data_IF_976711294289
#
_entry.id   IF_976711294289
#
_cell.length_a   1.000
_cell.length_b   1.000
_cell.length_c   1.000
_cell.angle_alpha   90.00
_cell.angle_beta   90.00
_cell.angle_gamma   90.00
#
_symmetry.space_group_name_H-M   'P 1'
#
loop_
_entity.id
_entity.type
_entity.pdbx_description
1 polymer ?
#
# COMPACT_ATOMS: atom_id res chain seq x y z
N UNK A 1 -8.96 14.91 -15.64
CA UNK A 1 -7.82 14.51 -14.37
C UNK A 1 -8.08 13.62 -13.43
N UNK A 2 -7.13 12.60 -13.25
CA UNK A 2 -7.56 10.90 -12.37
C UNK A 2 -7.50 11.67 -11.15
N UNK A 3 -8.80 11.72 -9.57
CA UNK A 3 -8.48 12.20 -8.61
C UNK A 3 -7.59 11.30 -7.61
N UNK A 4 -6.70 10.63 -8.28
CA UNK A 4 -5.51 10.12 -7.69
C UNK A 4 -3.82 10.72 -8.11
N UNK A 5 -3.88 12.19 -8.81
CA UNK A 5 -2.70 12.23 -9.04
C UNK A 5 -1.64 12.85 -8.07
N UNK A 6 -1.91 13.50 -7.11
CA UNK A 6 -1.28 13.55 -5.52
C UNK A 6 -1.48 12.35 -4.89
N UNK A 7 -1.54 11.58 -5.22
CA UNK A 7 -1.02 10.20 -4.24
C UNK A 7 0.16 9.28 -4.48
N UNK A 8 0.98 9.27 -3.59
CA UNK A 8 2.36 8.63 -3.35
C UNK A 8 2.11 7.28 -4.41
N UNK A 9 2.95 7.22 -5.48
CA UNK A 9 2.98 6.10 -5.80
C UNK A 9 4.03 4.81 -6.28
N UNK A 10 4.26 3.73 -5.70
CA UNK A 10 5.55 3.15 -6.66
C UNK A 10 5.06 1.96 -7.75
N UNK A 11 5.56 2.12 -8.70
CA UNK A 11 5.74 1.21 -9.83
C UNK A 11 6.52 0.14 -9.65
N UNK A 12 5.47 -1.45 -9.30
CA UNK A 12 6.87 -2.29 -8.67
C UNK A 12 7.12 -3.01 -10.29
N UNK A 13 8.35 -3.40 -10.66
CA UNK A 13 8.98 -3.80 -12.29
C UNK A 13 9.17 -5.26 -11.66
N UNK A 14 9.07 -5.92 -11.05
CA UNK A 14 8.90 -7.60 -10.18
C UNK A 14 8.06 -8.44 -11.29
N UNK A 15 8.49 -8.72 -11.64
CA UNK A 15 6.52 -10.09 -12.20
C UNK A 15 5.81 -11.06 -10.61
N UNK A 16 5.27 -10.49 -10.80
CA UNK A 16 4.07 -11.10 -9.67
C UNK A 16 3.00 -12.34 -10.26
N UNK A 17 3.80 -13.38 -9.98
CA UNK A 17 2.57 -14.17 -10.34
C UNK A 17 1.28 -14.76 -9.10
N UNK A 18 0.33 -14.24 -9.64
CA UNK A 18 -1.00 -14.49 -8.82
C UNK A 18 -1.24 -16.12 -8.90
N UNK A 19 -2.14 -16.28 -7.47
CA UNK A 19 -2.62 -17.33 -7.08
C UNK A 19 -3.61 -17.82 -7.86
N UNK A 20 -4.15 -17.36 -8.92
CA UNK A 20 -5.19 -17.57 -9.98
C UNK A 20 -4.69 -18.16 -11.80
N UNK A 21 -3.67 -18.27 -11.11
CA UNK A 21 -2.67 -18.36 -12.50
C UNK A 21 -2.42 -17.46 -13.33
N UNK A 22 -2.07 -16.00 -13.63
CA UNK A 22 -1.86 -14.92 -13.90
C UNK A 22 -0.56 -14.60 -13.58
N UNK A 23 -0.40 -13.43 -14.58
CA UNK A 23 1.08 -12.41 -14.05
C UNK A 23 0.88 -11.43 -14.17
N UNK A 24 0.99 -10.69 -13.39
CA UNK A 24 1.11 -8.81 -13.73
C UNK A 24 2.56 -8.37 -13.19
N UNK A 25 2.90 -7.25 -13.71
CA UNK A 25 4.06 -6.45 -13.97
C UNK A 25 3.99 -5.08 -14.10
N UNK A 26 5.04 -4.07 -13.52
CA UNK A 26 4.79 -2.58 -13.58
C UNK A 26 3.34 -2.35 -13.31
N UNK A 27 3.29 -3.19 -11.72
CA UNK A 27 1.52 -2.47 -11.56
C UNK A 27 2.04 -1.32 -10.30
N UNK A 28 1.23 -0.60 -10.23
CA UNK A 28 1.39 0.35 -8.89
C UNK A 28 0.87 0.03 -7.84
N UNK A 29 1.44 0.04 -6.53
CA UNK A 29 0.63 0.45 -5.45
C UNK A 29 1.19 2.01 -4.91
N UNK A 30 -0.10 2.17 -4.09
CA UNK A 30 0.18 3.37 -3.71
C UNK A 30 0.01 3.62 -2.54
N UNK A 31 0.48 4.29 -1.55
CA UNK A 31 1.20 4.26 -0.07
C UNK A 31 1.40 5.66 0.37
N UNK A 32 1.47 5.41 1.95
CA UNK A 32 2.14 6.54 2.69
C UNK A 32 2.94 6.34 3.73
N UNK A 33 3.59 7.30 4.26
CA UNK A 33 4.82 7.11 4.78
C UNK A 33 5.02 8.36 5.84
N UNK A 34 5.24 7.51 7.28
CA UNK A 34 5.58 8.36 8.37
C UNK A 34 6.55 8.45 9.49
N UNK A 35 7.58 9.12 9.70
CA UNK A 35 8.69 9.28 10.24
C UNK A 35 9.59 8.85 9.14
N UNK A 36 10.37 8.45 9.67
CA UNK A 36 12.03 8.86 8.99
C UNK A 36 12.91 6.89 9.28
N UNK A 37 13.20 6.54 8.47
CA UNK A 37 13.75 5.24 8.04
C UNK A 37 15.10 5.39 8.33
N UNK A 38 15.95 4.96 9.37
CA UNK A 38 16.66 4.79 10.31
C UNK A 38 18.12 4.44 9.26
N UNK A 39 19.29 4.50 9.47
CA UNK A 39 20.19 4.06 8.62
C UNK A 39 20.90 2.31 8.60
N UNK A 40 20.12 1.79 9.55
CA UNK A 40 20.47 0.43 10.30
C UNK A 40 18.65 -0.15 9.11
N UNK A 41 18.28 0.54 8.85
CA UNK A 41 16.49 0.10 8.38
C UNK A 41 16.18 -0.74 9.02
N UNK A 42 16.27 -0.81 10.71
CA UNK A 42 15.41 -1.61 11.26
C UNK A 42 14.28 -1.39 12.43
N UNK A 43 14.12 0.37 12.15
CA UNK A 43 12.91 0.59 12.74
C UNK A 43 10.93 0.50 11.93
N UNK A 44 11.34 0.20 10.67
CA UNK A 44 10.19 0.10 9.99
C UNK A 44 9.26 -0.80 10.26
N UNK A 45 8.08 -0.29 10.47
CA UNK A 45 6.72 -0.92 10.92
C UNK A 45 5.59 -1.05 9.44
N UNK A 46 5.40 -2.03 9.28
CA UNK A 46 4.55 -2.04 8.22
C UNK A 46 3.02 -2.29 8.40
N UNK A 47 1.98 -1.74 8.12
CA UNK A 47 0.44 -1.31 8.93
C UNK A 47 -0.18 -1.50 7.71
N UNK A 48 -0.92 -2.78 8.00
CA UNK A 48 -2.38 -2.97 6.99
C UNK A 48 -3.59 -2.79 7.27
N UNK A 49 -4.11 -2.05 6.30
CA UNK A 49 -5.70 -1.25 6.55
C UNK A 49 -6.54 -2.48 6.51
N UNK A 50 -7.47 -2.18 6.89
CA UNK A 50 -9.02 -2.69 7.05
C UNK A 50 -9.43 -2.72 5.31
N UNK A 51 -10.26 -4.27 4.70
CA UNK A 51 -11.04 -4.07 3.67
C UNK A 51 -11.28 -2.83 3.34
N UNK A 52 -12.00 -1.76 4.11
CA UNK A 52 -12.91 -0.67 3.39
C UNK A 52 -11.48 0.46 3.85
N UNK A 53 -10.47 0.33 4.35
CA UNK A 53 -9.54 1.35 4.85
C UNK A 53 -9.01 2.03 3.37
N UNK A 54 -7.38 2.69 3.80
CA UNK A 54 -6.83 3.07 2.84
C UNK A 54 -5.59 3.18 3.83
N UNK A 55 -4.47 3.78 2.69
CA UNK A 55 -3.06 4.16 2.60
C UNK A 55 -3.15 5.43 3.93
N UNK A 56 -4.02 6.26 4.25
CA UNK A 56 -4.00 7.71 5.19
C UNK A 56 -4.51 6.87 6.52
N UNK A 57 -3.22 6.43 7.17
CA UNK A 57 -3.78 5.91 8.63
C UNK A 57 -3.59 7.24 9.30
N UNK A 58 -2.76 7.87 9.17
CA UNK A 58 -2.32 9.25 9.85
C UNK A 58 -3.02 10.49 9.49
N UNK A 59 -2.39 10.61 8.38
CA UNK A 59 -2.99 11.93 7.36
C UNK A 59 -4.04 11.62 7.28
N UNK A 60 -4.45 13.30 6.67
CA UNK A 60 -6.24 13.54 6.26
C UNK A 60 -6.52 13.01 4.72
N UNK A 61 -7.13 11.90 4.22
CA UNK A 61 -7.24 11.74 2.75
C UNK A 61 -7.34 12.59 1.76
N UNK A 62 -6.61 12.89 0.66
CA UNK A 62 -6.73 14.00 0.35
C UNK A 62 -7.87 13.69 -1.10
N UNK A 63 -8.27 12.83 -0.84
CA UNK A 63 -9.65 12.50 -1.66
C UNK A 63 -10.95 12.70 -0.93
N UNK A 64 -10.91 12.08 0.11
CA UNK A 64 -12.40 11.60 0.70
C UNK A 64 -12.67 13.11 1.84
N UNK A 65 -11.39 13.75 1.85
CA UNK A 65 -10.77 14.72 2.71
C UNK A 65 -11.56 14.55 4.29
N UNK A 66 -11.47 12.78 4.97
CA UNK A 66 -11.71 12.27 5.98
C UNK A 66 -10.45 12.37 6.57
N UNK A 67 -10.42 12.49 8.04
CA UNK A 67 -8.94 12.24 8.94
C UNK A 67 -8.62 10.06 8.59
N UNK A 68 -7.38 10.63 8.74
CA UNK A 68 -7.09 8.83 8.77
C UNK A 68 -6.88 8.19 10.06
N UNK A 69 -7.79 6.86 9.56
CA UNK A 69 -8.23 5.73 10.25
C UNK A 69 -7.96 5.48 11.69
N UNK A 70 -6.12 6.09 12.18
CA UNK A 70 -5.37 5.37 13.19
C UNK A 70 -4.80 6.78 13.22
N UNK A 71 -5.71 8.18 13.13
CA UNK A 71 -4.67 9.14 13.20
C UNK A 71 -4.74 9.50 15.05
N UNK A 72 -5.40 8.70 15.84
CA UNK A 72 -5.26 8.68 17.69
C UNK A 72 -3.95 8.05 17.66
N UNK A 73 -3.36 6.67 17.50
CA UNK A 73 -2.87 6.01 17.81
C UNK A 73 -1.09 6.48 16.92
N UNK A 74 -1.56 6.97 15.52
CA UNK A 74 -0.25 6.82 14.57
C UNK A 74 -0.05 8.43 14.73
N UNK A 75 1.45 8.72 15.01
CA UNK A 75 1.68 10.22 15.22
C UNK A 75 3.13 10.40 16.04
N UNK A 76 3.27 11.54 16.26
CA UNK A 76 4.63 12.30 16.86
C UNK A 76 3.70 12.45 19.00
N UNK A 77 4.97 10.96 19.10
CA UNK A 77 4.50 10.66 21.01
C UNK A 77 3.27 10.10 21.17
N UNK A 78 2.92 9.49 20.02
CA UNK A 78 1.85 8.56 20.05
C UNK A 78 1.80 6.66 19.98
N UNK A 79 1.00 6.29 20.39
CA UNK A 79 1.45 4.68 20.71
C UNK A 79 2.47 4.00 19.42
N UNK A 80 2.47 4.33 18.18
CA UNK A 80 3.25 4.27 17.36
C UNK A 80 3.64 5.47 16.92
N UNK A 81 5.30 5.87 17.75
CA UNK A 81 5.84 7.19 17.49
C UNK A 81 6.53 7.39 16.31
N UNK A 82 6.28 8.15 15.59
CA UNK A 82 7.01 8.44 14.37
C UNK A 82 8.23 9.38 14.74
N UNK A 83 8.14 9.76 15.75
CA UNK A 83 10.50 10.04 16.07
C UNK A 83 11.11 8.91 16.33
N UNK A 84 10.45 7.66 16.32
CA UNK A 84 11.14 6.67 17.00
C UNK A 84 10.75 5.61 15.18
N UNK A 85 10.07 5.24 14.80
CA UNK A 85 9.50 4.66 13.78
C UNK A 85 9.20 4.96 12.41
N UNK A 86 9.79 4.52 11.27
CA UNK A 86 9.41 4.59 10.46
C UNK A 86 7.88 3.79 9.84
N UNK A 87 6.58 4.33 9.59
CA UNK A 87 5.42 3.72 9.35
C UNK A 87 5.49 3.24 7.88
N UNK A 88 4.85 2.55 7.32
CA UNK A 88 4.56 2.52 5.87
C UNK A 88 3.32 1.53 6.02
N UNK A 89 2.39 2.64 5.25
CA UNK A 89 1.14 2.27 5.14
C UNK A 89 0.67 2.05 3.34
N UNK A 90 0.65 0.38 3.03
CA UNK A 90 0.09 0.81 1.42
C UNK A 90 -1.01 0.18 1.17
N UNK A 91 -1.90 0.74 0.12
CA UNK A 91 -3.17 0.16 -0.38
C UNK A 91 -3.57 -0.95 -1.19
N UNK A 92 -3.85 -2.25 -0.90
CA UNK A 92 -3.14 -3.42 -1.22
C UNK A 92 -4.08 -3.71 -2.61
N UNK A 93 -3.65 -4.88 -3.41
CA UNK A 93 -3.97 -4.90 -4.44
C UNK A 93 -5.54 -4.79 -4.51
N UNK A 94 -6.05 -4.62 -5.81
CA UNK A 94 -7.60 -4.63 -5.45
C UNK A 94 -7.99 -3.67 -4.93
N UNK A 95 -7.70 -2.89 -4.34
CA UNK A 95 -7.87 -1.29 -3.61
C UNK A 95 -8.34 -0.81 -4.75
N UNK A 96 -8.76 0.44 -4.13
CA UNK A 96 -9.39 1.28 -5.05
C UNK A 96 -8.82 2.64 -4.32
N UNK A 97 -7.69 3.08 -3.60
CA UNK A 97 -7.22 3.98 -3.32
C UNK A 97 -5.64 4.46 -4.24
N UNK A 98 -5.32 3.45 -5.14
CA UNK A 98 -4.69 4.34 -6.43
C UNK A 98 -3.75 2.78 -6.59
N UNK A 99 -3.78 2.09 -5.54
CA UNK A 99 -2.86 0.68 -6.29
C UNK A 99 -3.74 0.08 -7.11
N UNK A 100 -2.94 -1.15 -7.57
CA UNK A 100 -3.22 -1.80 -9.07
C UNK A 100 -4.73 -2.66 -8.70
N UNK A 101 -5.76 -2.04 -9.78
CA UNK A 101 -7.15 -2.65 -8.99
C UNK A 101 -8.12 -2.67 -10.37
N UNK A 102 -9.40 -2.65 -10.08
CA UNK A 102 -10.43 -2.85 -11.33
C UNK A 102 -10.40 -1.41 -12.08
N UNK A 103 -10.15 -0.45 -11.27
CA UNK A 103 -10.05 0.80 -12.10
C UNK A 103 -8.85 1.21 -13.05
N UNK A 104 -7.54 0.07 -12.91
CA UNK A 104 -6.63 0.03 -14.07
C UNK A 104 -6.47 -0.06 -14.86
N UNK A 105 -6.02 0.83 -15.77
CA UNK A 105 -6.06 0.46 -17.66
C UNK A 105 -5.30 -1.21 -17.51
N UNK A 106 -6.21 -1.80 -18.41
CA UNK A 106 -5.68 -2.93 -19.35
C UNK A 106 -4.91 -2.59 -20.67
N UNK A 107 -3.96 -3.17 -20.56
CA UNK A 107 -3.30 -2.66 -21.44
C UNK A 107 -3.09 -3.14 -22.65
N UNK A 108 -4.07 -4.36 -22.97
CA UNK A 108 -4.63 -5.38 -23.88
C UNK A 108 -5.75 -4.72 -24.52
N UNK A 109 -6.46 -3.89 -24.24
CA UNK A 109 -7.88 -3.06 -24.36
C UNK A 109 -7.56 -1.38 -24.36
N UNK A 110 -6.36 -1.61 -23.25
CA UNK A 110 -6.54 0.42 -23.16
C UNK A 110 -8.05 0.94 -22.97
N UNK A 111 -9.01 0.02 -21.80
CA UNK A 111 -10.11 0.03 -21.13
C UNK A 111 -9.57 -0.29 -20.02
N UNK A 112 -10.34 0.25 -18.87
CA UNK A 112 -10.11 0.05 -17.58
C UNK A 112 -10.69 -1.50 -17.39
N UNK A 113 -9.92 -2.55 -16.71
CA UNK A 113 -10.19 -3.92 -15.92
C UNK A 113 -11.70 -4.29 -16.05
N UNK A 114 -12.30 -3.52 -15.20
CA UNK A 114 -13.45 -3.74 -14.60
C UNK A 114 -13.57 -5.15 -14.42
N UNK A 115 -14.53 -6.02 -14.79
CA UNK A 115 -15.00 -7.29 -14.26
C UNK A 115 -13.80 -8.15 -14.60
N UNK A 116 -13.09 -8.00 -15.85
CA UNK A 116 -11.70 -8.56 -16.26
C UNK A 116 -10.74 -8.84 -15.64
N UNK A 117 -10.85 -8.22 -14.25
CA UNK A 117 -9.46 -7.89 -12.94
C UNK A 117 -9.21 -9.26 -12.87
N UNK A 118 -7.79 -9.75 -12.25
CA UNK A 118 -8.23 -11.18 -11.73
C UNK A 118 -8.15 -11.35 -10.74
N UNK A 119 -8.55 -12.56 -10.12
CA UNK A 119 -8.97 -12.63 -8.86
C UNK A 119 -7.78 -12.50 -7.99
N UNK A 120 -7.68 -12.08 -6.77
CA UNK A 120 -6.56 -11.12 -5.99
C UNK A 120 -6.48 -12.00 -4.28
N UNK A 121 -6.09 -13.01 -4.06
CA UNK A 121 -5.73 -13.48 -2.59
C UNK A 121 -5.13 -12.44 -1.36
N UNK A 122 -5.26 -12.79 -0.57
CA UNK A 122 -4.24 -12.00 0.85
C UNK A 122 -3.00 -12.78 0.24
N UNK A 123 -2.97 -13.79 -0.12
CA UNK A 123 -1.51 -14.43 -0.34
C UNK A 123 -0.58 -13.23 -1.42
N UNK A 124 -1.66 -13.21 -2.67
CA UNK A 124 -1.31 -11.92 -3.50
C UNK A 124 -0.89 -10.71 -3.42
N UNK A 125 -1.72 -10.44 -2.29
CA UNK A 125 -1.18 -9.17 -1.57
C UNK A 125 -0.36 -8.98 -0.63
N UNK A 126 0.22 -10.19 0.13
CA UNK A 126 1.36 -9.88 0.90
C UNK A 126 2.69 -10.11 0.12
N UNK A 127 2.63 -10.90 -1.18
CA UNK A 127 3.69 -10.82 -1.80
C UNK A 127 3.45 -9.71 -2.66
N UNK A 128 2.85 -9.00 -3.03
CA UNK A 128 3.04 -7.85 -3.65
C UNK A 128 3.85 -6.50 -2.94
N UNK A 129 3.24 -6.29 -1.44
CA UNK A 129 3.92 -6.12 -0.09
C UNK A 129 5.75 -6.38 0.32
N UNK A 130 6.13 -7.58 -0.08
CA UNK A 130 7.21 -7.60 -0.23
C UNK A 130 8.09 -6.95 -1.18
N UNK A 131 7.84 -7.58 -2.36
CA UNK A 131 8.39 -7.07 -3.71
C UNK A 131 8.40 -5.42 -2.94
N UNK A 132 6.76 -4.59 -2.55
CA UNK A 132 7.29 -2.96 -2.14
C UNK A 132 7.89 -2.83 -1.08
N UNK A 133 8.39 -3.28 -0.28
CA UNK A 133 9.41 -3.21 0.76
C UNK A 133 10.56 -3.44 0.49
N UNK A 134 11.54 -4.27 -0.63
CA UNK A 134 12.34 -4.55 -1.57
C UNK A 134 12.93 -2.71 -1.94
N UNK A 135 12.04 -2.06 -2.40
CA UNK A 135 11.97 -0.77 -3.08
C UNK A 135 12.86 0.12 -2.27
N UNK A 136 12.79 0.38 -0.66
CA UNK A 136 12.66 0.54 0.34
C UNK A 136 14.12 -0.10 0.73
N UNK A 137 14.92 -1.33 0.41
CA UNK A 137 15.79 -2.30 0.71
C UNK A 137 15.55 -2.28 2.22
N UNK A 138 14.66 -2.76 3.13
CA UNK A 138 13.84 -3.37 4.12
C UNK A 138 13.97 -4.43 4.01
N UNK A 139 14.89 -5.56 4.79
CA UNK A 139 14.99 -6.94 5.03
C UNK A 139 14.57 -7.38 5.69
N UNK A 140 14.18 -6.49 6.85
CA UNK A 140 13.45 -6.37 8.25
C UNK A 140 12.95 -5.84 8.60
N UNK A 141 11.63 -5.97 9.37
CA UNK A 141 10.88 -5.07 9.74
C UNK A 141 10.82 -5.44 11.00
N UNK A 142 10.51 -4.10 11.98
CA UNK A 142 10.58 -3.47 13.49
C UNK A 142 8.84 -4.67 14.03
N UNK A 143 7.79 -4.32 13.41
CA UNK A 143 7.05 -4.60 13.24
C UNK A 143 5.69 -5.22 12.23
N UNK A 144 4.96 -5.90 12.17
CA UNK A 144 4.00 -6.02 11.22
C UNK A 144 2.48 -5.58 12.57
N UNK A 145 1.67 -4.20 11.71
CA UNK A 145 0.45 -4.64 12.12
C UNK A 145 -0.64 -4.04 11.66
N UNK A 146 -1.93 -4.30 12.20
CA UNK A 146 -3.25 -4.17 11.10
C UNK A 146 -4.29 -4.72 11.75
N UNK A 147 -5.47 -4.61 11.10
CA UNK A 147 -6.68 -4.84 11.95
C UNK A 147 -8.21 -5.14 10.88
N UNK A 148 -8.65 -6.72 10.42
CA UNK A 148 -9.47 -6.89 10.23
C UNK A 148 -9.00 -6.95 8.42
N UNK A 149 -8.53 -7.80 8.10
CA UNK A 149 -8.66 -8.33 6.73
C UNK A 149 -7.85 -9.84 6.78
#
# INVERSE_FOLDING_TARGET
MSKFNNIKKLVVKDQLKLDCGQTISDFPIAYETYGKLNTKKDNAILVFHALTGDQFASDINPVTKKDGWWKYALGVGKAIDTNKYFVICANVLGGCMGSFGPSSLNPKTGKSYGNDFPVITINDMVNAQYFFLKHFKIEKLFCVTGGSM
#
